data_IF_110146154631
#
_entry.id   IF_110146154631
#
_cell.length_a   1.000
_cell.length_b   1.000
_cell.length_c   1.000
_cell.angle_alpha   90.00
_cell.angle_beta   90.00
_cell.angle_gamma   90.00
#
_symmetry.space_group_name_H-M   'P 1'
#
loop_
_entity.id
_entity.type
_entity.pdbx_description
1 polymer ?
#
# COMPACT_ATOMS: atom_id res chain seq x y z
N UNK A 1 -55.09 54.68 -30.13
CA UNK A 1 -54.29 53.13 -29.28
C UNK A 1 -53.35 52.75 -28.88
N UNK A 2 -52.59 53.03 -27.70
CA UNK A 2 -51.16 53.28 -27.09
C UNK A 2 -51.06 51.90 -26.50
N UNK A 3 -50.08 50.81 -27.33
CA UNK A 3 -49.73 49.86 -26.36
C UNK A 3 -48.14 49.63 -25.90
N UNK A 4 -47.98 50.27 -24.99
CA UNK A 4 -46.99 49.57 -23.50
C UNK A 4 -46.66 48.63 -23.98
N UNK A 5 -45.48 47.96 -24.41
CA UNK A 5 -44.90 46.62 -23.75
C UNK A 5 -43.98 46.96 -22.40
N UNK A 6 -44.23 46.41 -21.51
CA UNK A 6 -43.25 46.25 -20.00
C UNK A 6 -42.51 45.05 -20.07
N UNK A 7 -41.45 45.72 -20.44
CA UNK A 7 -40.18 44.79 -20.46
C UNK A 7 -39.71 43.99 -18.90
N UNK A 8 -40.05 43.35 -18.51
CA UNK A 8 -40.00 42.19 -17.40
C UNK A 8 -38.27 42.06 -16.95
N UNK A 9 -37.64 42.56 -17.02
CA UNK A 9 -35.94 42.44 -16.48
C UNK A 9 -35.91 40.94 -15.38
N UNK A 10 -35.84 40.24 -15.30
CA UNK A 10 -35.67 38.90 -14.52
C UNK A 10 -34.10 39.11 -14.15
N UNK A 11 -33.90 39.38 -13.00
CA UNK A 11 -32.72 39.54 -12.06
C UNK A 11 -32.45 38.00 -11.76
N UNK A 12 -31.86 37.24 -12.43
CA UNK A 12 -31.05 35.97 -11.94
C UNK A 12 -30.11 35.73 -10.74
N UNK A 13 -30.49 35.60 -10.04
CA UNK A 13 -29.30 35.77 -8.67
C UNK A 13 -28.59 34.41 -9.16
N UNK A 14 -27.48 34.49 -9.18
CA UNK A 14 -26.15 33.44 -8.90
C UNK A 14 -26.40 32.76 -8.07
N UNK A 15 -26.89 32.00 -7.76
CA UNK A 15 -26.28 31.48 -6.34
C UNK A 15 -24.54 30.94 -6.27
N UNK A 16 -23.65 31.35 -5.22
CA UNK A 16 -22.38 30.49 -5.64
C UNK A 16 -22.40 29.32 -5.08
N UNK A 17 -22.29 28.30 -6.06
CA UNK A 17 -22.16 26.75 -5.65
C UNK A 17 -20.96 26.63 -4.29
N UNK A 18 -20.65 25.80 -3.68
CA UNK A 18 -19.98 25.72 -2.48
C UNK A 18 -18.65 25.04 -3.19
N UNK A 19 -17.65 25.83 -2.86
CA UNK A 19 -16.23 24.99 -3.41
C UNK A 19 -15.96 23.88 -2.24
N UNK A 20 -16.26 22.55 -2.98
CA UNK A 20 -15.90 21.56 -2.71
C UNK A 20 -14.03 20.79 -2.10
N UNK A 21 -14.06 21.25 -0.89
CA UNK A 21 -12.37 21.11 -0.85
C UNK A 21 -12.24 19.46 -1.06
N UNK A 22 -10.98 19.92 -1.90
CA UNK A 22 -10.50 18.64 -2.58
C UNK A 22 -10.16 17.49 -0.94
N UNK A 23 -10.65 15.94 -1.16
CA UNK A 23 -10.14 15.29 0.13
C UNK A 23 -8.34 14.72 -0.49
N UNK A 24 -8.11 15.11 0.42
CA UNK A 24 -6.74 14.38 0.84
C UNK A 24 -6.43 13.11 0.33
N UNK A 25 -5.65 12.68 -0.45
CA UNK A 25 -5.63 11.47 -0.79
C UNK A 25 -5.42 10.44 0.51
N UNK A 26 -5.70 8.93 0.62
CA UNK A 26 -5.32 7.88 1.41
C UNK A 26 -3.36 7.72 0.95
N UNK A 27 -3.03 7.76 2.04
CA UNK A 27 -1.35 7.93 1.17
C UNK A 27 -0.38 6.74 2.25
N UNK A 28 0.87 6.42 1.67
CA UNK A 28 1.77 5.94 2.51
C UNK A 28 2.92 6.43 2.51
N UNK A 29 3.89 6.21 3.58
CA UNK A 29 5.08 7.10 3.62
C UNK A 29 6.00 6.02 5.00
N UNK A 30 7.31 6.08 4.33
CA UNK A 30 8.50 5.16 5.24
C UNK A 30 9.57 6.66 5.51
N UNK A 31 9.56 6.23 6.82
CA UNK A 31 10.92 7.24 7.04
C UNK A 31 12.61 6.47 6.56
N UNK A 32 12.39 5.11 6.33
CA UNK A 32 13.08 4.44 5.73
C UNK A 32 13.75 4.45 4.28
N UNK A 33 12.96 5.21 3.26
CA UNK A 33 13.24 5.64 1.97
C UNK A 33 12.25 6.11 1.44
N UNK A 34 12.43 6.83 0.19
CA UNK A 34 11.70 7.69 -0.53
C UNK A 34 10.48 6.88 -1.57
N UNK A 35 9.65 7.44 -2.03
CA UNK A 35 8.87 6.39 -3.09
C UNK A 35 9.91 6.35 -4.26
N UNK A 36 10.23 4.76 -4.96
CA UNK A 36 11.13 5.28 -5.78
C UNK A 36 12.57 4.72 -5.43
N UNK A 37 12.68 5.31 -4.44
CA UNK A 37 14.38 5.53 -3.46
C UNK A 37 14.56 4.23 -3.22
N UNK A 38 15.93 3.95 -3.24
CA UNK A 38 16.74 2.37 -2.42
C UNK A 38 16.36 2.44 -0.76
N UNK A 39 15.80 1.07 -1.17
CA UNK A 39 16.05 0.36 0.66
C UNK A 39 16.77 -0.17 0.99
N UNK A 40 17.48 0.43 2.31
CA UNK A 40 18.55 0.54 2.80
C UNK A 40 18.64 -0.67 3.59
N UNK A 41 20.16 -1.52 3.16
CA UNK A 41 20.47 -3.02 3.32
C UNK A 41 20.07 -3.34 4.79
N UNK A 42 19.59 -3.19 5.61
CA UNK A 42 19.29 -3.36 7.19
C UNK A 42 17.90 -4.14 6.89
N UNK A 43 17.20 -3.73 5.87
CA UNK A 43 15.68 -4.25 5.48
C UNK A 43 15.41 -5.19 4.23
N UNK A 44 16.82 -5.90 4.09
CA UNK A 44 17.05 -6.63 2.96
C UNK A 44 17.53 -8.20 3.14
N UNK A 45 17.29 -9.67 2.89
CA UNK A 45 18.00 -10.28 3.08
C UNK A 45 19.83 -10.17 3.11
N UNK A 46 20.42 -9.55 2.89
CA UNK A 46 21.60 -9.15 3.25
C UNK A 46 22.06 -8.69 4.55
N UNK A 47 21.08 -8.03 4.86
CA UNK A 47 20.98 -7.30 6.30
C UNK A 47 20.24 -7.63 7.46
N UNK A 48 19.33 -7.25 8.45
CA UNK A 48 18.79 -8.01 9.30
C UNK A 48 17.44 -8.69 8.67
N UNK A 49 16.84 -8.41 7.42
CA UNK A 49 15.90 -8.93 7.10
C UNK A 49 14.18 -8.29 8.18
N UNK A 50 14.46 -7.14 8.36
CA UNK A 50 13.67 -6.18 9.53
C UNK A 50 12.35 -5.54 8.37
N UNK A 51 11.40 -5.85 9.03
CA UNK A 51 10.23 -4.40 8.12
C UNK A 51 10.65 -3.45 8.08
N UNK A 52 10.43 -2.67 7.62
CA UNK A 52 11.24 -1.15 7.65
C UNK A 52 10.05 -0.40 7.98
N UNK A 53 9.81 0.68 8.87
CA UNK A 53 8.67 1.46 9.12
C UNK A 53 7.92 1.82 8.36
N UNK A 54 6.60 2.19 8.15
CA UNK A 54 5.92 2.68 7.62
C UNK A 54 4.64 3.59 8.24
N UNK A 55 4.11 4.35 7.55
CA UNK A 55 3.04 5.37 7.81
C UNK A 55 1.92 5.66 7.01
N UNK A 56 0.91 5.83 7.42
CA UNK A 56 -0.15 6.07 6.75
C UNK A 56 -1.13 6.71 7.05
N UNK A 57 -1.68 8.08 6.27
CA UNK A 57 -2.48 9.06 6.17
C UNK A 57 -3.79 9.11 5.39
N UNK A 58 -4.63 9.92 6.16
CA UNK A 58 -5.87 10.18 5.73
C UNK A 58 -6.44 8.72 4.86
N UNK A 59 -6.77 7.42 6.02
CA UNK A 59 -7.83 6.46 5.53
C UNK A 59 -9.37 6.77 5.48
N UNK A 60 -10.12 6.43 4.40
CA UNK A 60 -11.25 6.66 3.76
C UNK A 60 -12.25 6.94 5.15
N UNK A 61 -13.34 7.44 5.32
CA UNK A 61 -13.89 7.41 6.56
C UNK A 61 -15.01 6.06 6.20
N UNK A 62 -15.02 5.71 7.50
CA UNK A 62 -15.49 3.92 7.72
C UNK A 62 -14.77 2.97 7.51
N UNK A 63 -13.73 3.44 7.44
CA UNK A 63 -12.27 2.08 7.66
C UNK A 63 -12.63 1.66 8.79
N UNK A 64 -12.48 -0.05 8.84
CA UNK A 64 -12.57 -0.41 10.12
C UNK A 64 -11.57 -1.70 10.67
N UNK A 65 -10.36 -1.86 9.21
CA UNK A 65 -8.99 -2.67 9.65
C UNK A 65 -8.74 -2.27 8.32
N UNK A 66 -7.18 -2.65 8.46
CA UNK A 66 -5.78 -2.17 7.44
C UNK A 66 -5.27 -3.78 6.93
N UNK A 67 -4.98 -3.76 6.13
CA UNK A 67 -4.12 -4.81 5.56
C UNK A 67 -2.70 -4.36 4.76
N UNK A 68 -1.97 -4.77 5.41
CA UNK A 68 -0.22 -4.74 4.97
C UNK A 68 0.21 -5.72 3.91
N UNK A 69 0.32 -5.39 2.36
CA UNK A 69 0.69 -6.59 1.61
C UNK A 69 1.91 -6.05 0.58
N UNK A 70 3.45 -6.73 1.29
CA UNK A 70 4.67 -6.54 0.11
C UNK A 70 5.14 -7.35 -0.65
N UNK A 71 4.87 -6.96 -1.93
CA UNK A 71 5.37 -7.72 -2.98
C UNK A 71 6.37 -7.04 -4.05
N UNK A 72 6.81 -8.17 -4.41
CA UNK A 72 8.03 -8.02 -5.86
C UNK A 72 7.31 -8.19 -7.40
N UNK A 73 6.75 -6.96 -8.00
CA UNK A 73 6.01 -6.78 -8.97
C UNK A 73 7.03 -7.57 -10.27
N UNK A 74 7.91 -7.95 -10.43
CA UNK A 74 9.24 -7.82 -10.95
C UNK A 74 9.44 -9.13 -11.59
N UNK A 75 9.01 -10.16 -10.89
CA UNK A 75 8.66 -11.70 -11.29
C UNK A 75 7.80 -11.77 -12.32
N UNK A 76 8.66 -12.37 -13.85
CA UNK A 76 7.72 -11.74 -15.08
C UNK A 76 6.51 -13.62 -14.75
N UNK A 77 6.65 -14.09 -13.75
CA UNK A 77 4.89 -15.35 -13.94
C UNK A 77 4.34 -14.87 -12.95
N UNK A 78 4.72 -14.09 -11.82
CA UNK A 78 3.54 -14.07 -10.91
C UNK A 78 4.48 -12.86 -9.57
N UNK A 79 3.98 -11.61 -9.01
CA UNK A 79 4.57 -10.75 -8.19
C UNK A 79 4.88 -11.80 -6.94
N UNK A 80 5.91 -12.03 -6.59
CA UNK A 80 6.41 -12.49 -5.19
C UNK A 80 5.89 -11.72 -3.84
N UNK A 81 5.62 -12.39 -3.11
CA UNK A 81 5.03 -12.04 -1.85
C UNK A 81 5.80 -11.96 -0.84
N UNK A 82 6.49 -11.18 -0.10
CA UNK A 82 7.34 -10.64 0.99
C UNK A 82 6.74 -10.56 2.05
N UNK A 83 5.52 -9.84 2.43
CA UNK A 83 4.90 -9.81 3.85
C UNK A 83 3.43 -9.77 3.77
N UNK A 84 2.41 -10.56 4.45
CA UNK A 84 0.80 -10.02 4.25
C UNK A 84 0.43 -9.83 6.11
N UNK A 85 -0.06 -9.19 6.11
CA UNK A 85 -0.37 -8.68 7.89
C UNK A 85 -1.79 -8.08 7.45
N UNK A 86 -2.89 -8.51 8.06
CA UNK A 86 -4.53 -8.17 7.78
C UNK A 86 -4.78 -7.88 9.43
N UNK A 87 -6.18 -7.85 9.43
CA UNK A 87 -6.75 -7.25 10.21
C UNK A 87 -6.23 -6.14 11.68
N UNK A 88 -5.03 -5.45 10.89
CA UNK A 88 -4.91 -4.54 11.87
C UNK A 88 -5.95 -3.15 11.91
N UNK A 89 -5.35 -2.64 12.82
CA UNK A 89 -6.47 -2.57 14.09
C UNK A 89 -6.81 -0.86 13.01
N UNK A 90 -8.47 -0.33 13.06
CA UNK A 90 -8.08 1.34 12.56
C UNK A 90 -7.26 2.26 13.36
N UNK A 91 -7.23 1.67 14.61
CA UNK A 91 -6.97 3.10 15.32
C UNK A 91 -5.21 2.86 15.05
N UNK A 92 -4.48 1.94 15.14
CA UNK A 92 -3.32 1.90 13.99
C UNK A 92 -2.84 2.97 12.38
N UNK A 93 -1.96 3.67 12.54
CA UNK A 93 -1.18 4.55 11.62
C UNK A 93 -0.44 4.33 11.29
N UNK A 94 0.49 3.08 11.50
CA UNK A 94 2.14 3.11 11.50
C UNK A 94 2.52 1.77 12.16
N UNK A 95 3.39 1.80 11.69
CA UNK A 95 4.42 0.00 11.73
C UNK A 95 5.52 0.43 12.49
N UNK A 96 6.43 0.02 13.31
CA UNK A 96 7.69 0.24 13.25
C UNK A 96 8.64 -1.06 12.45
N UNK A 97 9.98 -0.66 12.95
CA UNK A 97 10.39 -1.43 12.39
C UNK A 97 10.70 -2.80 13.07
N UNK A 98 10.49 -3.88 12.85
CA UNK A 98 10.89 -5.34 13.33
C UNK A 98 9.07 -5.24 14.13
N UNK A 99 8.33 -4.59 13.76
CA UNK A 99 6.70 -4.58 14.20
C UNK A 99 5.79 -5.54 13.60
N UNK A 100 4.49 -6.27 14.18
CA UNK A 100 3.66 -6.78 13.61
C UNK A 100 2.43 -6.34 14.46
N UNK A 101 1.54 -5.54 13.05
CA UNK A 101 0.24 -4.80 13.93
C UNK A 101 -0.78 -5.59 13.85
N UNK A 102 -0.93 -6.73 13.39
CA UNK A 102 -2.02 -7.27 12.93
C UNK A 102 -2.01 -8.90 12.77
N UNK A 103 -2.59 -9.92 12.04
CA UNK A 103 -2.39 -11.05 12.22
C UNK A 103 -1.39 -11.29 10.98
N UNK A 104 -0.50 -11.71 10.97
CA UNK A 104 0.27 -12.43 9.45
C UNK A 104 0.04 -13.56 9.10
N UNK A 105 -0.16 -13.79 7.34
CA UNK A 105 -0.43 -14.80 6.51
C UNK A 105 0.68 -14.97 6.04
N UNK A 106 0.50 -16.61 5.02
CA UNK A 106 1.73 -17.15 4.71
C UNK A 106 2.21 -15.97 3.26
N UNK A 107 3.35 -16.26 3.66
CA UNK A 107 4.02 -15.36 2.02
C UNK A 107 4.78 -16.79 1.33
N UNK A 108 5.50 -15.81 0.39
CA UNK A 108 5.57 -16.81 -0.72
C UNK A 108 7.09 -17.49 -0.62
N UNK A 109 7.70 -17.41 0.74
CA UNK A 109 8.94 -17.96 1.07
C UNK A 109 8.28 -19.17 2.40
N UNK A 110 6.75 -19.74 2.05
CA UNK A 110 6.37 -20.22 2.83
C UNK A 110 6.66 -19.87 4.60
N UNK A 111 6.58 -18.45 5.03
CA UNK A 111 6.76 -18.26 6.28
C UNK A 111 5.45 -17.12 6.56
N UNK A 112 5.69 -16.83 7.70
CA UNK A 112 4.13 -15.80 8.57
C UNK A 112 5.04 -14.24 8.79
N UNK A 113 6.25 -14.27 8.20
CA UNK A 113 7.10 -12.97 8.96
C UNK A 113 7.94 -12.32 7.27
N UNK A 114 8.25 -11.38 8.10
CA UNK A 114 8.48 -10.17 6.56
C UNK A 114 9.61 -10.78 6.21
N UNK A 115 9.62 -11.29 4.08
CA UNK A 115 11.24 -11.82 4.00
C UNK A 115 11.37 -10.44 3.05
N UNK A 116 12.60 -9.81 3.21
CA UNK A 116 12.80 -8.47 2.74
C UNK A 116 13.43 -8.86 1.38
N UNK A 117 13.57 -7.54 0.69
CA UNK A 117 14.51 -7.61 -0.71
C UNK A 117 15.40 -8.78 -0.66
N UNK A 118 15.59 -9.28 -2.01
CA UNK A 118 16.75 -10.31 -2.44
C UNK A 118 16.71 -10.55 -3.69
N UNK A 119 17.81 -9.93 -4.17
CA UNK A 119 17.91 -9.95 -5.91
C UNK A 119 18.91 -10.62 -6.53
N UNK A 120 18.36 -11.71 -6.99
CA UNK A 120 19.35 -12.75 -7.21
C UNK A 120 19.74 -12.57 -8.38
N UNK A 121 20.28 -10.90 -8.98
CA UNK A 121 21.17 -10.73 -9.81
C UNK A 121 21.59 -9.19 -10.21
N UNK A 122 22.09 -8.26 -11.27
CA UNK A 122 22.39 -7.38 -11.06
C UNK A 122 21.49 -5.73 -11.31
N UNK A 123 20.64 -6.68 -11.53
CA UNK A 123 18.96 -5.87 -11.80
C UNK A 123 18.62 -5.11 -10.84
N UNK A 124 18.24 -3.78 -11.18
CA UNK A 124 17.25 -3.10 -10.41
C UNK A 124 15.79 -3.85 -9.89
N UNK A 125 15.51 -4.27 -8.75
CA UNK A 125 14.30 -5.21 -8.68
C UNK A 125 13.52 -4.17 -7.81
N UNK A 126 12.12 -3.70 -7.77
CA UNK A 126 11.06 -2.74 -7.31
C UNK A 126 10.26 -3.99 -6.19
N UNK A 127 9.66 -3.38 -4.85
CA UNK A 127 9.20 -3.67 -3.87
C UNK A 127 8.03 -2.45 -3.59
N UNK A 128 7.25 -3.80 -3.60
CA UNK A 128 5.70 -2.43 -3.55
C UNK A 128 5.28 -2.67 -1.94
N UNK A 129 5.01 -1.81 -1.47
CA UNK A 129 4.62 -1.43 0.00
C UNK A 129 2.77 -1.10 0.01
N UNK A 130 2.47 -2.17 0.02
CA UNK A 130 0.45 -1.83 0.13
C UNK A 130 -0.01 -1.82 1.07
N UNK A 131 -0.47 -0.78 1.64
CA UNK A 131 -1.90 -0.39 2.51
C UNK A 131 -3.28 -0.69 1.52
N UNK A 132 -4.08 -1.46 2.31
CA UNK A 132 -5.25 -1.16 2.04
C UNK A 132 -5.96 -0.74 2.98
N UNK A 133 -7.14 0.06 2.77
CA UNK A 133 -7.91 0.76 4.08
C UNK A 133 -9.65 -0.47 3.37
N UNK A 134 -10.06 -1.37 5.07
CA UNK A 134 -11.40 -2.03 4.34
C UNK A 134 -12.36 -1.12 5.42
N UNK A 135 -13.40 -1.70 4.89
CA UNK A 135 -14.48 -1.37 5.44
C UNK A 135 -15.35 -2.43 6.53
N UNK A 136 -14.59 -3.51 6.51
CA UNK A 136 -14.50 -4.71 7.82
C UNK A 136 -13.07 -5.15 8.39
N UNK A 137 -13.66 -6.06 9.28
CA UNK A 137 -12.16 -7.31 8.95
C UNK A 137 -12.55 -8.50 8.62
N UNK A 138 -11.36 -9.28 8.04
CA UNK A 138 -11.59 -10.54 7.82
C UNK A 138 -11.38 -11.37 8.55
N UNK A 139 -12.80 -11.80 9.40
CA UNK A 139 -12.91 -12.30 10.12
C UNK A 139 -13.22 -14.68 9.54
N UNK A 140 -13.34 -14.15 8.38
CA UNK A 140 -13.69 -15.81 8.00
C UNK A 140 -11.83 -16.29 7.16
N UNK A 141 -11.18 -15.16 7.64
CA UNK A 141 -9.86 -15.47 6.76
C UNK A 141 -8.99 -16.76 7.80
N UNK A 142 -8.81 -17.74 8.05
CA UNK A 142 -7.79 -18.79 8.69
C UNK A 142 -6.04 -18.44 8.66
N UNK A 143 -5.69 -19.44 9.98
CA UNK A 143 -4.36 -19.36 9.64
C UNK A 143 -3.87 -20.26 8.46
N UNK A 144 -2.93 -19.87 7.88
CA UNK A 144 -2.06 -20.43 6.89
C UNK A 144 -2.81 -19.27 5.55
N UNK A 145 -3.45 -18.83 5.38
CA UNK A 145 -3.86 -17.91 4.78
C UNK A 145 -2.88 -17.51 3.58
N UNK A 146 -3.02 -17.74 2.40
CA UNK A 146 -1.76 -17.04 1.42
C UNK A 146 -3.02 -15.75 0.41
N UNK A 147 -1.59 -15.02 0.20
CA UNK A 147 -2.02 -14.02 -0.57
C UNK A 147 -3.37 -14.16 -1.49
N UNK A 148 -3.98 -15.11 -2.32
CA UNK A 148 -4.69 -15.13 -3.38
C UNK A 148 -5.78 -15.20 -2.10
N UNK A 149 -6.24 -16.07 -1.24
CA UNK A 149 -7.16 -16.30 0.02
C UNK A 149 -7.32 -14.82 0.99
N UNK A 150 -6.61 -13.71 1.07
CA UNK A 150 -7.05 -12.45 1.42
C UNK A 150 -6.98 -11.44 0.46
N UNK A 151 -6.64 -11.69 -0.62
CA UNK A 151 -7.36 -10.95 -1.73
C UNK A 151 -8.81 -11.06 -2.29
N UNK A 152 -9.11 -12.28 -1.96
CA UNK A 152 -10.48 -13.08 -2.38
C UNK A 152 -11.55 -12.49 -1.52
N UNK A 153 -10.94 -13.18 -0.12
CA UNK A 153 -11.71 -11.98 1.44
C UNK A 153 -11.86 -10.19 1.33
N UNK A 154 -10.54 -9.91 0.76
CA UNK A 154 -10.92 -8.34 0.54
C UNK A 154 -11.72 -7.68 -0.56
N UNK A 155 -12.10 -8.65 -1.51
CA UNK A 155 -12.97 -8.18 -2.41
C UNK A 155 -14.77 -7.86 -2.20
N UNK A 156 -14.72 -6.29 -2.81
CA UNK A 156 -15.76 -5.82 -2.16
C UNK A 156 -15.63 -5.21 -0.75
N UNK A 157 -14.81 -5.34 -0.23
CA UNK A 157 -14.63 -4.22 1.41
C UNK A 157 -13.62 -3.50 1.19
N UNK A 158 -12.80 -3.59 -0.07
CA UNK A 158 -11.45 -2.28 0.07
C UNK A 158 -12.44 -0.97 0.01
N UNK A 159 -11.83 0.11 0.65
CA UNK A 159 -12.28 1.67 0.60
C UNK A 159 -11.23 1.95 -0.29
N UNK A 160 -10.09 2.20 0.09
CA UNK A 160 -9.17 2.71 -0.81
C UNK A 160 -7.72 1.78 -0.57
N UNK A 161 -6.79 1.72 -1.26
CA UNK A 161 -5.28 1.51 -1.64
C UNK A 161 -4.54 2.74 -1.67
N UNK A 162 -3.05 2.23 -0.89
CA UNK A 162 -2.10 3.43 -1.04
C UNK A 162 -0.76 2.34 -1.14
N UNK A 163 0.69 3.28 -1.87
CA UNK A 163 1.45 2.25 -2.08
C UNK A 163 2.50 3.18 -2.06
N UNK A 164 3.43 2.49 -1.72
CA UNK A 164 4.95 3.16 -1.45
C UNK A 164 5.69 2.25 -2.32
N UNK A 165 6.77 2.71 -3.39
CA UNK A 165 7.64 1.33 -3.92
C UNK A 165 9.31 1.90 -3.37
N UNK A 166 9.65 0.66 -3.45
CA UNK A 166 11.35 0.85 -3.03
C UNK A 166 11.68 0.17 -3.70
N UNK A 167 13.33 0.30 -4.31
CA UNK A 167 14.25 -0.57 -5.50
C UNK A 167 15.36 -0.67 -4.40
N UNK A 168 15.48 -1.99 -4.82
CA UNK A 168 16.73 -2.86 -4.25
C UNK A 168 17.79 -3.23 -5.40
N UNK A 169 19.26 -2.96 -5.30
CA UNK A 169 19.93 -4.34 -6.17
C UNK A 169 20.92 -4.58 -4.83
N UNK A 170 21.67 -5.67 -5.72
CA UNK A 170 22.27 -6.64 -4.90
C UNK A 170 23.82 -6.49 -5.41
N UNK A 171 24.75 -5.73 -4.68
CA UNK A 171 25.77 -4.82 -4.96
C UNK A 171 26.60 -5.68 -5.09
N UNK A 172 27.01 -7.11 -4.94
CA UNK A 172 27.21 -8.26 -4.47
C UNK A 172 27.24 -8.77 -5.53
N UNK A 173 26.27 -9.01 -6.97
CA UNK A 173 25.98 -9.55 -7.90
C UNK A 173 26.90 -8.97 -8.75
N UNK A 174 27.91 -10.00 -9.41
CA UNK A 174 28.86 -9.66 -10.66
C UNK A 174 30.38 -8.93 -10.15
N UNK A 175 30.03 -8.83 -9.11
CA UNK A 175 31.99 -8.48 -8.49
C UNK A 175 32.94 -9.98 -8.32
N UNK A 176 32.07 -10.97 -7.94
CA UNK A 176 32.88 -12.52 -8.15
C UNK A 176 32.70 -13.24 -8.46
N UNK A 177 31.22 -13.63 -9.39
CA UNK A 177 30.83 -14.73 -9.59
C UNK A 177 31.06 -15.01 -11.39
N UNK A 178 32.11 -15.17 -11.79
CA UNK A 178 32.23 -15.88 -13.10
C UNK A 178 31.13 -16.74 -13.29
N UNK A 179 30.35 -17.28 -14.69
CA UNK A 179 29.09 -17.86 -15.38
C UNK A 179 29.62 -18.54 -14.58
N UNK A 180 28.83 -20.28 -13.96
CA UNK A 180 29.18 -21.07 -14.69
C UNK A 180 29.30 -21.91 -16.02
#
# INVERSE_FOLDING_TARGET
>A
MNNRFFIFMGLALMVPLPAQAAEVPFSVTSPAFVDGGEIPEIYTCKGNDLNPALAWHHPPKGTKSFVIIVLSPDNPIMPWTHWLVYNISPAVRQVKVNEVPGTQALNDFGNFYFGGPCAFDAREHHFDFIVYALSSYLDDVTEGATRDVLEKAMKGKILAKAQITGVYRNPLWGADEKPL
#
